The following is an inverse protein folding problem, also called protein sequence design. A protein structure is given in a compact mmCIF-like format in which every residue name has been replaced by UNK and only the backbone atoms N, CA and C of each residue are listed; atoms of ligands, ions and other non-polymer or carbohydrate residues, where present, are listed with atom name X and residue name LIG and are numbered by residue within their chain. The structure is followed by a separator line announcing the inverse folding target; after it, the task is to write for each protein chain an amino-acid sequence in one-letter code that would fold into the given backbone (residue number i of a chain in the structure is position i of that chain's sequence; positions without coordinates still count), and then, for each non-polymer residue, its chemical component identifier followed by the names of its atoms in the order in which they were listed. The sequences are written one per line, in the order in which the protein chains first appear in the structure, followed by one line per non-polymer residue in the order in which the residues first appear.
data_IF_590121811804
#
_entry.id   IF_590121811804
#
_cell.length_a   1.000
_cell.length_b   1.000
_cell.length_c   1.000
_cell.angle_alpha   90.00
_cell.angle_beta   90.00
_cell.angle_gamma   90.00
#
_symmetry.space_group_name_H-M   'P 1'
#
loop_
_entity.id
_entity.type
_entity.pdbx_description
1 polymer ?
#
# COMPACT_ATOMS: atom_id res chain seq x y z
N UNK A 1 26.46 10.76 -18.82
CA UNK A 1 26.20 9.87 -17.55
C UNK A 1 24.77 10.83 -16.86
N UNK A 2 23.63 10.18 -16.97
CA UNK A 2 22.12 10.64 -16.25
C UNK A 2 22.32 9.70 -15.21
N UNK A 3 22.44 10.11 -14.12
CA UNK A 3 22.18 9.38 -13.11
C UNK A 3 20.49 10.61 -12.40
N UNK A 4 19.69 9.25 -12.44
CA UNK A 4 18.41 9.63 -11.90
C UNK A 4 18.80 9.68 -10.26
N UNK A 5 18.65 10.57 -9.90
CA UNK A 5 18.48 10.33 -8.25
C UNK A 5 17.18 10.36 -7.31
N UNK A 6 16.64 9.24 -6.97
CA UNK A 6 15.72 8.99 -6.24
C UNK A 6 15.95 9.47 -4.54
N UNK A 7 15.23 10.24 -3.64
CA UNK A 7 15.54 10.36 -3.00
C UNK A 7 15.66 9.40 -1.75
N UNK A 8 16.88 9.61 -0.90
CA UNK A 8 17.36 8.38 0.26
C UNK A 8 18.38 7.23 -0.63
N UNK A 9 19.04 7.54 -1.24
CA UNK A 9 20.03 6.87 -1.69
C UNK A 9 20.41 5.70 -2.70
N UNK A 10 19.40 5.20 -3.15
CA UNK A 10 19.10 4.41 -4.59
C UNK A 10 19.55 5.19 -5.77
N UNK A 11 20.90 5.05 -6.34
CA UNK A 11 21.64 5.54 -7.51
C UNK A 11 21.10 3.86 -8.15
N UNK A 12 20.51 4.58 -9.31
CA UNK A 12 19.99 3.34 -10.22
C UNK A 12 20.54 4.02 -11.13
N UNK A 13 21.81 3.35 -11.66
CA UNK A 13 22.59 3.26 -12.24
C UNK A 13 22.19 2.63 -13.68
N UNK A 14 21.29 3.75 -14.72
CA UNK A 14 21.17 3.38 -15.97
C UNK A 14 21.70 2.70 -16.96
N UNK A 15 23.03 3.08 -16.69
CA UNK A 15 24.20 2.35 -17.60
C UNK A 15 24.47 0.46 -17.42
N UNK A 16 23.86 -0.16 -16.18
CA UNK A 16 23.31 -1.57 -16.00
C UNK A 16 22.79 -1.87 -17.01
N UNK A 17 23.57 -2.17 -18.12
CA UNK A 17 22.35 -2.92 -19.59
C UNK A 17 22.15 -4.30 -19.28
N UNK A 18 23.05 -4.83 -17.98
CA UNK A 18 22.32 -6.24 -17.19
C UNK A 18 20.90 -5.96 -16.55
N UNK A 19 20.80 -5.22 -16.08
CA UNK A 19 19.21 -4.33 -15.69
C UNK A 19 18.34 -4.38 -16.08
N UNK A 20 18.68 -3.44 -17.06
CA UNK A 20 17.52 -2.87 -18.53
C UNK A 20 17.45 -4.04 -18.98
N UNK A 21 18.76 -4.91 -19.35
CA UNK A 21 17.98 -6.11 -20.36
C UNK A 21 16.97 -7.27 -19.75
N UNK A 22 17.42 -7.22 -18.37
CA UNK A 22 16.17 -7.89 -17.23
C UNK A 22 15.10 -7.65 -17.40
N UNK A 23 14.94 -6.10 -17.28
CA UNK A 23 13.59 -5.65 -17.73
C UNK A 23 12.74 -5.70 -19.37
N UNK A 24 13.96 -5.09 -20.03
CA UNK A 24 13.68 -5.29 -21.52
C UNK A 24 12.96 -7.25 -21.83
N UNK A 25 13.54 -8.03 -21.30
CA UNK A 25 12.97 -9.85 -21.75
C UNK A 25 11.92 -10.34 -20.61
N UNK A 26 12.09 -8.73 -19.49
CA UNK A 26 10.57 -9.85 -19.26
C UNK A 26 8.88 -9.51 -19.42
N UNK A 27 9.70 -7.63 -19.82
CA UNK A 27 8.26 -7.34 -21.09
C UNK A 27 7.90 -7.54 -21.97
N UNK A 28 8.70 -8.65 -22.16
CA UNK A 28 8.50 -9.49 -23.52
C UNK A 28 8.06 -8.55 -24.67
N UNK A 29 8.97 -7.14 -25.26
CA UNK A 29 9.64 -6.26 -25.78
C UNK A 29 10.53 -6.85 -26.92
N UNK A 30 10.14 -6.85 -28.32
CA UNK A 30 11.00 -7.91 -29.38
C UNK A 30 12.17 -6.81 -29.11
N UNK A 31 13.01 -7.63 -29.19
CA UNK A 31 15.19 -7.02 -29.46
C UNK A 31 15.25 -6.44 -30.34
N UNK A 32 14.32 -6.33 -31.29
CA UNK A 32 14.37 -5.50 -32.84
C UNK A 32 14.78 -4.17 -33.18
N UNK A 33 14.60 -3.06 -32.21
CA UNK A 33 14.50 -1.92 -32.35
C UNK A 33 15.84 -0.97 -31.84
N UNK A 34 16.87 -1.20 -32.60
CA UNK A 34 17.99 -0.15 -32.66
C UNK A 34 18.20 -0.17 -34.15
N UNK A 35 17.76 0.88 -34.62
CA UNK A 35 18.62 1.63 -35.52
C UNK A 35 17.55 3.12 -35.74
N UNK A 36 18.42 3.80 -36.01
CA UNK A 36 17.75 5.14 -36.70
C UNK A 36 17.26 6.04 -36.02
N UNK A 37 17.54 7.52 -35.67
CA UNK A 37 17.01 8.87 -35.92
C UNK A 37 16.63 9.31 -34.45
N UNK A 38 17.28 10.46 -34.31
CA UNK A 38 16.69 12.28 -33.42
C UNK A 38 15.62 12.40 -33.88
N UNK A 39 14.33 12.16 -33.34
CA UNK A 39 13.40 12.72 -32.54
C UNK A 39 13.39 12.23 -30.96
N UNK A 40 13.66 13.10 -30.06
CA UNK A 40 13.28 12.81 -28.44
C UNK A 40 11.91 12.55 -28.52
N UNK A 41 11.51 11.22 -28.47
CA UNK A 41 10.24 11.10 -27.30
C UNK A 41 9.81 12.00 -26.83
N UNK A 42 8.72 13.02 -26.75
CA UNK A 42 8.34 13.72 -25.37
C UNK A 42 8.11 12.58 -25.10
N UNK A 43 8.34 12.15 -23.61
CA UNK A 43 8.05 11.59 -22.35
C UNK A 43 6.95 11.98 -22.07
N UNK A 44 5.98 11.05 -22.28
CA UNK A 44 4.52 11.32 -21.84
C UNK A 44 4.11 11.36 -20.65
N UNK A 45 4.37 12.04 -19.79
CA UNK A 45 4.13 11.84 -18.30
C UNK A 45 2.61 10.82 -18.18
N UNK A 46 2.84 10.17 -17.06
CA UNK A 46 1.77 9.62 -16.57
C UNK A 46 1.07 10.10 -15.15
N UNK A 47 -0.24 9.94 -15.15
CA UNK A 47 -0.79 10.05 -13.59
C UNK A 47 -0.92 8.93 -13.24
N UNK A 48 -0.52 8.64 -12.13
CA UNK A 48 0.40 7.49 -11.27
C UNK A 48 -1.08 7.39 -9.76
N UNK A 49 -2.09 6.38 -9.57
CA UNK A 49 -2.80 6.33 -8.90
C UNK A 49 -2.14 4.97 -7.72
N UNK A 50 -1.97 5.07 -7.01
CA UNK A 50 -2.19 4.33 -5.78
C UNK A 50 -3.21 4.11 -4.74
N UNK A 51 -4.13 2.76 -5.21
CA UNK A 51 -5.13 3.09 -4.64
C UNK A 51 -5.16 1.69 -3.04
N UNK A 52 -5.10 2.64 -1.98
CA UNK A 52 -5.17 2.01 -0.86
C UNK A 52 -6.59 1.65 -0.30
N UNK A 53 -6.47 0.99 0.71
CA UNK A 53 -8.17 0.88 1.61
C UNK A 53 -7.71 2.02 2.33
N UNK A 54 -7.17 2.43 2.70
CA UNK A 54 -7.25 3.64 4.07
C UNK A 54 -6.27 5.25 3.19
N UNK A 55 -5.54 4.84 2.03
CA UNK A 55 -4.73 6.28 1.59
C UNK A 55 -4.90 6.53 0.28
N UNK A 56 -5.38 7.08 -0.31
CA UNK A 56 -4.84 6.86 -1.72
C UNK A 56 -3.49 8.04 -2.25
N UNK A 57 -2.47 7.57 -2.82
CA UNK A 57 -1.68 7.96 -3.26
C UNK A 57 -1.40 8.45 -4.72
N UNK A 58 -1.40 10.18 -5.22
CA UNK A 58 -1.04 10.21 -6.59
C UNK A 58 -0.26 10.91 -6.86
N UNK A 59 0.03 11.42 -8.29
CA UNK A 59 1.19 12.18 -8.70
C UNK A 59 1.85 11.94 -10.12
N UNK A 60 2.48 12.01 -10.47
CA UNK A 60 3.23 11.91 -12.09
C UNK A 60 3.92 11.38 -11.84
N UNK A 61 4.32 10.63 -13.06
CA UNK A 61 6.04 9.55 -13.70
C UNK A 61 6.36 10.35 -13.78
N UNK A 62 7.85 9.56 -13.32
CA UNK A 62 9.51 10.35 -12.88
C UNK A 62 9.21 11.59 -11.62
N UNK A 63 8.60 11.22 -11.01
CA UNK A 63 8.53 12.04 -9.58
C UNK A 63 8.99 11.31 -8.31
N UNK A 64 9.64 12.10 -7.67
CA UNK A 64 10.27 11.22 -6.23
C UNK A 64 9.18 10.29 -5.21
N UNK A 65 7.85 11.85 -5.28
CA UNK A 65 6.76 11.24 -3.70
C UNK A 65 5.77 11.55 -4.46
N UNK A 66 4.55 11.23 -3.91
CA UNK A 66 3.16 11.35 -4.58
C UNK A 66 3.22 13.63 -4.40
N UNK A 67 2.09 13.46 -5.23
CA UNK A 67 1.70 15.24 -5.13
C UNK A 67 0.35 14.83 -3.90
N UNK A 68 -0.20 14.18 -4.07
CA UNK A 68 -1.60 14.20 -3.80
C UNK A 68 -1.61 12.70 -2.62
N UNK A 69 -1.77 13.17 -1.39
CA UNK A 69 -2.15 11.72 -0.10
C UNK A 69 -3.21 12.54 0.54
N UNK A 70 -4.42 11.38 0.56
CA UNK A 70 -5.64 11.67 1.32
C UNK A 70 -6.53 10.66 1.23
N UNK A 71 -7.18 10.63 2.66
CA UNK A 71 -7.91 9.04 2.85
C UNK A 71 -8.91 8.97 2.10
N UNK A 72 -8.99 7.50 1.89
CA UNK A 72 -9.58 6.57 1.23
C UNK A 72 -11.19 6.58 1.50
N UNK A 73 -11.75 7.68 1.57
CA UNK A 73 -13.25 7.96 2.54
C UNK A 73 -14.09 8.80 1.76
N UNK A 74 -15.47 8.56 1.49
CA UNK A 74 -16.23 9.17 1.22
C UNK A 74 -17.43 9.66 2.30
N UNK A 75 -17.72 10.64 2.29
CA UNK A 75 -18.70 11.50 3.64
C UNK A 75 -19.58 11.94 3.19
N UNK A 76 -21.09 11.39 3.63
CA UNK A 76 -22.69 11.81 3.57
C UNK A 76 -22.81 12.35 4.92
N UNK A 77 -23.88 12.97 4.73
CA UNK A 77 -24.52 13.69 6.10
C UNK A 77 -25.18 12.96 7.03
N UNK A 78 -24.88 12.81 8.24
CA UNK A 78 -25.87 11.83 8.76
C UNK A 78 -27.28 12.13 8.98
N UNK A 79 -27.58 13.36 8.90
CA UNK A 79 -29.21 14.10 9.01
C UNK A 79 -29.35 15.31 7.66
N UNK A 80 -30.20 14.31 7.07
CA UNK A 80 -30.66 15.41 5.38
C UNK A 80 -31.48 16.49 6.29
N UNK A 81 -32.20 16.32 7.50
CA UNK A 81 -33.08 17.43 7.95
C UNK A 81 -32.11 18.99 8.60
N UNK A 82 -30.69 18.63 8.90
CA UNK A 82 -30.11 19.69 10.36
C UNK A 82 -29.22 20.32 9.16
N UNK A 83 -28.90 20.21 7.96
CA UNK A 83 -28.11 21.40 7.64
C UNK A 83 -28.43 22.13 6.42
N UNK A 84 -28.83 23.25 7.40
CA UNK A 84 -29.04 25.32 6.70
C UNK A 84 -28.43 25.59 5.86
N UNK A 85 -27.59 24.29 5.47
CA UNK A 85 -26.53 25.20 4.11
C UNK A 85 -26.50 24.04 2.87
N UNK A 86 -27.46 25.03 2.04
CA UNK A 86 -28.00 23.96 0.77
C UNK A 86 -26.40 23.20 -0.01
N UNK A 87 -25.39 24.00 0.27
CA UNK A 87 -24.20 23.30 -0.54
C UNK A 87 -23.76 22.15 0.15
N UNK A 88 -24.53 21.49 1.48
CA UNK A 88 -23.71 20.35 2.53
C UNK A 88 -24.65 19.06 1.92
N UNK A 89 -25.18 19.55 0.38
CA UNK A 89 -26.19 17.89 0.02
C UNK A 89 -25.16 16.96 -0.77
N UNK A 90 -23.94 17.53 -0.77
CA UNK A 90 -23.02 16.68 -2.08
C UNK A 90 -22.06 16.07 -0.81
N UNK A 91 -21.53 14.70 -1.55
CA UNK A 91 -21.05 13.73 -1.21
C UNK A 91 -19.21 14.60 -0.88
N UNK A 92 -18.87 14.32 0.48
CA UNK A 92 -17.35 15.06 0.64
C UNK A 92 -16.34 13.70 0.85
N UNK A 93 -15.51 14.08 0.08
CA UNK A 93 -14.18 13.06 -0.61
C UNK A 93 -13.13 13.61 0.73
N UNK A 94 -12.15 12.62 0.50
CA UNK A 94 -10.67 12.68 1.56
C UNK A 94 -10.91 13.28 2.63
N UNK A 95 -9.64 14.11 2.57
CA UNK A 95 -9.21 15.02 3.67
C UNK A 95 -10.65 15.93 4.37
N UNK A 96 -11.33 16.44 3.67
CA UNK A 96 -12.66 17.14 3.51
C UNK A 96 -13.45 16.89 4.42
N UNK A 97 -13.12 14.84 4.14
CA UNK A 97 -14.54 14.37 4.77
C UNK A 97 -13.84 13.74 6.46
N UNK A 98 -12.89 13.88 5.94
CA UNK A 98 -12.27 13.42 7.53
C UNK A 98 -11.92 14.53 8.58
N UNK A 99 -12.19 16.04 8.08
CA UNK A 99 -12.20 17.03 8.75
C UNK A 99 -13.42 17.51 9.67
N UNK A 100 -14.71 16.75 8.85
CA UNK A 100 -16.26 17.03 8.76
C UNK A 100 -16.52 15.89 9.53
N UNK A 101 -16.05 14.97 9.86
CA UNK A 101 -16.16 13.71 10.08
C UNK A 101 -17.35 13.60 11.04
N UNK A 102 -17.57 14.43 12.59
CA UNK A 102 -18.48 14.40 13.00
C UNK A 102 -19.66 14.77 12.88
N UNK A 103 -20.01 15.55 11.84
CA UNK A 103 -21.58 15.51 10.83
C UNK A 103 -21.48 14.58 9.97
N UNK A 104 -20.65 13.78 9.75
CA UNK A 104 -20.65 12.66 8.73
C UNK A 104 -20.93 11.43 8.71
N UNK A 105 -21.10 10.78 8.12
CA UNK A 105 -21.41 8.88 7.60
C UNK A 105 -20.07 8.93 6.97
N UNK A 106 -18.91 8.42 7.70
CA UNK A 106 -17.66 8.02 6.75
C UNK A 106 -17.94 6.72 5.73
N UNK A 107 -17.65 6.62 4.70
CA UNK A 107 -17.44 4.81 4.15
C UNK A 107 -16.39 4.69 3.40
N UNK A 108 -15.77 3.69 3.41
CA UNK A 108 -14.49 3.63 2.98
C UNK A 108 -15.04 2.41 1.47
N UNK A 109 -14.69 3.17 0.30
CA UNK A 109 -14.94 2.21 -0.56
C UNK A 109 -14.00 0.98 -1.12
N UNK A 110 -12.87 0.69 -0.42
CA UNK A 110 -12.42 -0.21 -0.68
C UNK A 110 -11.87 -1.01 0.58
N UNK A 111 -12.28 -2.45 0.68
CA UNK A 111 -12.25 -2.83 1.75
C UNK A 111 -11.67 -3.87 1.32
N UNK A 112 -10.44 -4.69 2.55
CA UNK A 112 -9.42 -5.48 2.43
C UNK A 112 -8.82 -5.27 0.97
N UNK A 113 -8.24 -3.92 0.32
CA UNK A 113 -7.85 -4.40 -0.87
C UNK A 113 -8.68 -4.65 -2.34
N UNK A 114 -9.56 -4.35 -2.33
CA UNK A 114 -10.73 -4.75 -2.78
C UNK A 114 -11.82 -4.03 -3.05
N UNK A 115 -12.13 -2.95 -4.73
CA UNK A 115 -13.69 -2.14 -4.51
C UNK A 115 -14.61 -2.61 -4.14
N UNK A 116 -15.68 -2.22 -3.22
CA UNK A 116 -16.77 -2.38 -3.18
C UNK A 116 -17.97 -2.05 -3.72
N UNK A 117 -17.75 -0.59 -3.87
CA UNK A 117 -18.49 0.20 -3.84
C UNK A 117 -17.84 1.65 -5.22
N UNK A 118 -18.47 1.19 -6.14
CA UNK A 118 -17.66 1.99 -7.55
C UNK A 118 -18.28 3.55 -7.26
N UNK A 119 -19.43 3.72 -7.64
CA UNK A 119 -19.93 4.92 -7.43
C UNK A 119 -18.88 5.96 -6.56
N UNK A 120 -18.97 5.45 -5.44
CA UNK A 120 -17.73 6.52 -4.70
C UNK A 120 -16.05 6.15 -5.09
N UNK A 121 -15.66 5.34 -5.85
CA UNK A 121 -14.34 5.03 -6.58
C UNK A 121 -14.49 5.99 -6.87
N UNK A 122 -15.23 6.69 -7.99
CA UNK A 122 -15.27 7.11 -9.61
C UNK A 122 -15.09 8.95 -8.83
N UNK A 123 -15.89 8.94 -7.59
CA UNK A 123 -15.98 10.10 -7.01
C UNK A 123 -14.68 10.58 -6.34
N UNK A 124 -13.54 9.39 -5.79
CA UNK A 124 -11.90 9.36 -5.11
C UNK A 124 -11.01 10.22 -6.35
N UNK A 125 -11.36 9.22 -7.54
CA UNK A 125 -10.74 9.29 -8.83
C UNK A 125 -10.57 10.27 -9.45
N UNK A 126 -12.04 11.19 -9.49
CA UNK A 126 -12.65 12.95 -9.79
C UNK A 126 -11.86 13.59 -8.89
N UNK A 127 -12.04 13.53 -7.45
CA UNK A 127 -10.70 14.35 -6.29
C UNK A 127 -9.82 14.16 -6.84
N UNK A 128 -8.85 13.00 -7.22
CA UNK A 128 -8.00 12.77 -7.63
C UNK A 128 -7.38 13.81 -8.56
N UNK A 129 -8.13 13.81 -9.39
CA UNK A 129 -7.63 14.47 -10.92
C UNK A 129 -7.97 15.88 -10.46
N UNK A 130 -8.86 16.62 -9.84
CA UNK A 130 -8.94 17.85 -9.10
C UNK A 130 -7.61 18.21 -8.31
N UNK A 131 -7.19 17.39 -7.18
CA UNK A 131 -5.92 17.62 -6.91
C UNK A 131 -5.08 17.67 -7.29
N UNK A 132 -4.70 17.08 -8.30
CA UNK A 132 -3.53 16.85 -8.98
C UNK A 132 -3.74 18.39 -10.50
N UNK A 133 -4.75 18.59 -10.20
CA UNK A 133 -5.09 20.25 -11.66
C UNK A 133 -5.19 19.75 -12.99
N UNK A 134 -4.86 18.47 -13.39
CA UNK A 134 -5.14 17.89 -14.46
C UNK A 134 -6.29 17.09 -15.25
N UNK A 135 -6.70 17.23 -16.44
CA UNK A 135 -7.69 16.83 -17.05
C UNK A 135 -7.43 15.60 -17.64
N UNK A 136 -8.37 14.16 -17.37
CA UNK A 136 -7.93 12.67 -17.43
C UNK A 136 -7.33 12.89 -18.77
N UNK A 137 -8.22 13.15 -19.76
CA UNK A 137 -8.35 13.47 -20.89
C UNK A 137 -6.84 13.58 -21.24
N UNK A 138 -6.20 14.24 -20.68
CA UNK A 138 -4.46 14.72 -21.28
C UNK A 138 -3.70 13.75 -21.10
N UNK A 139 -3.80 13.08 -20.35
CA UNK A 139 -2.53 12.26 -19.52
C UNK A 139 -2.90 10.49 -19.52
N UNK A 140 -2.34 9.91 -19.72
CA UNK A 140 -2.46 8.10 -19.51
C UNK A 140 -2.35 7.68 -18.22
N UNK A 141 -3.01 6.91 -17.37
CA UNK A 141 -3.62 6.49 -15.84
C UNK A 141 -2.68 5.30 -15.75
N UNK A 142 -1.83 5.23 -14.71
CA UNK A 142 -1.37 3.73 -14.23
C UNK A 142 -2.39 4.07 -12.72
N UNK A 143 -3.24 2.44 -12.77
CA UNK A 143 -3.90 2.10 -11.32
C UNK A 143 -2.79 0.78 -10.44
N UNK A 144 -3.26 1.29 -9.72
CA UNK A 144 -2.58 -0.14 -8.94
C UNK A 144 -4.19 -0.85 -8.20
N UNK A 145 -3.45 -2.03 -7.98
CA UNK A 145 -4.63 -3.48 -7.77
C UNK A 145 -3.70 -4.37 -6.52
N UNK A 146 -4.28 -4.46 -5.89
CA UNK A 146 -3.91 -5.59 -4.71
C UNK A 146 -3.49 -7.09 -5.46
N UNK A 147 -2.87 -7.67 -5.14
CA UNK A 147 -2.52 -9.23 -5.70
C UNK A 147 -3.99 -9.91 -5.35
N UNK A 148 -4.26 -10.66 -6.47
CA UNK A 148 -5.20 -11.77 -6.17
C UNK A 148 -6.93 -11.18 -6.63
N UNK A 149 -6.65 -9.62 -6.66
CA UNK A 149 -7.85 -8.56 -7.10
C UNK A 149 -8.83 -9.73 -8.26
N UNK A 150 -10.11 -9.76 -8.25
CA UNK A 150 -10.95 -10.50 -8.83
C UNK A 150 -11.26 -9.61 -10.14
N UNK A 151 -11.19 -10.48 -11.33
CA UNK A 151 -11.02 -10.12 -12.72
C UNK A 151 -11.91 -8.93 -12.93
N UNK A 152 -13.04 -9.45 -12.81
CA UNK A 152 -13.89 -8.79 -12.96
C UNK A 152 -14.18 -6.70 -12.31
N UNK A 153 -13.41 -7.01 -11.66
CA UNK A 153 -12.73 -5.67 -10.91
C UNK A 153 -11.82 -4.69 -11.74
N UNK A 154 -10.66 -5.91 -11.78
CA UNK A 154 -9.60 -5.37 -13.15
C UNK A 154 -10.74 -4.39 -14.20
N UNK A 155 -11.33 -5.76 -15.03
CA UNK A 155 -12.45 -5.12 -16.10
C UNK A 155 -13.31 -4.00 -15.79
N UNK A 156 -13.57 -3.85 -14.63
CA UNK A 156 -14.61 -2.20 -13.74
C UNK A 156 -13.84 -1.18 -14.13
N UNK A 157 -12.12 -1.36 -13.65
CA UNK A 157 -11.67 -0.15 -13.42
C UNK A 157 -11.24 0.48 -14.93
N UNK A 158 -10.66 -0.83 -15.59
CA UNK A 158 -10.37 -0.35 -17.29
C UNK A 158 -11.30 0.61 -17.68
N UNK A 159 -12.65 -0.28 -18.09
CA UNK A 159 -14.43 0.45 -18.24
C UNK A 159 -14.25 2.00 -17.87
N UNK A 160 -14.17 2.01 -16.13
CA UNK A 160 -14.36 3.47 -15.67
C UNK A 160 -13.27 4.42 -16.24
N UNK A 161 -12.23 4.21 -16.50
CA UNK A 161 -11.09 4.85 -16.55
C UNK A 161 -11.24 5.21 -18.28
N UNK A 162 -11.57 4.49 -19.09
CA UNK A 162 -11.93 4.39 -20.53
C UNK A 162 -13.20 5.45 -21.00
N UNK A 163 -14.48 4.64 -20.19
CA UNK A 163 -15.75 5.27 -20.40
C UNK A 163 -16.41 6.82 -19.66
N UNK A 164 -15.81 6.42 -18.58
CA UNK A 164 -16.33 7.91 -17.94
C UNK A 164 -14.91 8.37 -17.69
N UNK A 165 -13.78 8.24 -17.48
CA UNK A 165 -12.44 9.87 -17.60
C UNK A 165 -12.12 10.08 -18.50
N UNK A 166 -12.63 9.02 -19.61
CA UNK A 166 -11.97 9.20 -21.52
C UNK A 166 -10.13 8.87 -21.41
N UNK A 167 -9.49 8.48 -20.32
CA UNK A 167 -8.10 8.36 -20.35
C UNK A 167 -7.14 8.02 -21.95
N UNK A 168 -6.43 8.80 -22.16
CA UNK A 168 -5.92 8.22 -23.54
C UNK A 168 -5.46 6.93 -23.27
N UNK A 169 -4.76 6.44 -22.53
CA UNK A 169 -4.21 5.07 -22.83
C UNK A 169 -4.11 4.96 -21.08
N UNK A 170 -4.23 3.24 -21.05
CA UNK A 170 -4.47 3.02 -19.37
C UNK A 170 -3.33 1.51 -18.79
N UNK A 171 -3.47 1.65 -17.80
CA UNK A 171 -2.66 0.20 -17.23
C UNK A 171 -3.04 -0.21 -15.22
N UNK A 172 -2.88 -1.20 -15.36
CA UNK A 172 -3.03 -1.69 -14.02
C UNK A 172 -1.79 -2.42 -13.38
N UNK A 173 -1.30 -2.01 -12.57
CA UNK A 173 -0.17 -2.85 -12.20
C UNK A 173 -0.19 -3.33 -10.76
N UNK A 174 0.39 -4.39 -10.47
CA UNK A 174 0.62 -5.10 -8.99
C UNK A 174 1.22 -4.28 -7.92
N UNK A 175 0.44 -3.80 -7.04
CA UNK A 175 1.20 -3.22 -5.79
C UNK A 175 2.14 -3.91 -5.22
N UNK A 176 2.50 -5.13 -4.93
CA UNK A 176 3.52 -5.88 -4.40
C UNK A 176 4.98 -5.48 -5.50
N UNK A 177 4.57 -5.99 -6.78
CA UNK A 177 5.26 -6.00 -7.68
C UNK A 177 6.24 -3.95 -7.85
N UNK A 178 5.42 -3.17 -7.63
CA UNK A 178 5.29 -2.26 -8.21
C UNK A 178 6.45 -1.64 -6.90
N UNK A 179 6.32 -2.00 -5.60
CA UNK A 179 7.41 -2.15 -4.49
C UNK A 179 8.33 -2.39 -4.62
N UNK A 180 8.43 -3.92 -5.10
CA UNK A 180 9.83 -4.12 -5.45
C UNK A 180 10.66 -3.49 -6.46
N UNK A 181 9.64 -2.78 -7.40
CA UNK A 181 10.89 -2.16 -8.68
C UNK A 181 11.22 -0.73 -7.96
N UNK A 182 10.43 -0.30 -6.89
CA UNK A 182 11.25 0.92 -6.15
C UNK A 182 12.23 0.53 -5.48
N UNK A 183 12.63 -0.56 -5.26
CA UNK A 183 14.27 -1.12 -4.82
C UNK A 183 15.01 -1.54 -5.89
N UNK A 184 14.31 -1.31 -7.22
CA UNK A 184 15.03 -1.61 -8.31
C UNK A 184 15.75 -2.77 -8.26
N UNK A 185 15.01 -3.88 -7.81
CA UNK A 185 14.86 -5.12 -8.06
C UNK A 185 13.95 -5.92 -8.76
N UNK A 186 13.97 -7.03 -9.49
CA UNK A 186 12.68 -7.57 -10.26
C UNK A 186 12.67 -9.46 -10.01
N UNK A 187 13.59 -9.65 -8.75
CA UNK A 187 13.50 -10.88 -7.90
C UNK A 187 13.43 -10.33 -6.86
N UNK A 188 12.54 -10.90 -5.91
CA UNK A 188 12.17 -11.00 -4.23
C UNK A 188 11.07 -11.04 -3.81
N UNK A 189 10.83 -11.13 -2.51
CA UNK A 189 9.43 -11.28 -1.54
C UNK A 189 9.37 -10.38 -1.42
N UNK A 190 7.82 -9.50 -1.46
CA UNK A 190 7.16 -8.55 -0.77
C UNK A 190 6.22 -8.81 0.22
N UNK A 191 6.73 -8.27 1.92
CA UNK A 191 5.46 -8.11 2.78
C UNK A 191 4.91 -6.61 2.53
N UNK A 192 3.50 -7.03 1.80
CA UNK A 192 3.17 -5.55 1.81
C UNK A 192 1.93 -5.73 2.80
N UNK A 193 1.83 -4.94 3.95
CA UNK A 193 1.06 -4.65 4.83
C UNK A 193 0.35 -3.23 4.69
N UNK A 194 -1.15 -3.02 4.34
CA UNK A 194 -1.64 -1.86 4.21
C UNK A 194 -2.47 -1.68 5.26
N UNK A 195 -4.22 -0.83 4.98
CA UNK A 195 -4.60 -0.45 6.10
C UNK A 195 -5.65 -1.18 6.38
N UNK A 196 -6.54 -2.09 5.23
CA UNK A 196 -7.40 -3.20 4.99
C UNK A 196 -6.43 -4.71 4.62
N UNK A 197 -5.41 -4.98 4.18
CA UNK A 197 -5.10 -6.47 3.94
C UNK A 197 -3.50 -6.19 4.57
N UNK A 198 -3.16 -7.74 4.41
CA UNK A 198 -1.84 -8.19 4.24
C UNK A 198 -1.49 -8.85 3.59
N UNK A 199 -0.74 -8.65 2.58
CA UNK A 199 0.23 -9.74 0.97
C UNK A 199 1.47 -9.83 1.40
N UNK A 200 1.86 -11.43 1.56
CA UNK A 200 3.39 -11.73 0.90
C UNK A 200 3.46 -12.68 -0.36
N UNK A 201 3.56 -11.55 -1.15
CA UNK A 201 3.80 -11.84 -2.69
C UNK A 201 5.60 -12.28 -3.00
N UNK A 202 5.94 -13.60 -3.99
CA UNK A 202 6.99 -14.09 -4.37
C UNK A 202 6.92 -13.56 -5.47
N UNK A 203 7.76 -12.91 -6.02
CA UNK A 203 8.18 -12.10 -7.27
C UNK A 203 9.29 -12.79 -7.77
N UNK A 204 9.19 -13.21 -8.96
CA UNK A 204 10.37 -13.51 -10.03
C UNK A 204 10.36 -13.25 -11.52
N UNK A 205 11.76 -12.38 -11.73
CA UNK A 205 12.05 -12.01 -12.80
C UNK A 205 10.47 -10.72 -13.26
N UNK A 206 9.91 -9.88 -12.38
CA UNK A 206 9.35 -9.13 -12.20
C UNK A 206 7.67 -9.87 -12.61
N UNK A 207 7.26 -10.91 -12.39
CA UNK A 207 6.43 -11.69 -12.61
C UNK A 207 6.11 -11.99 -10.94
N UNK A 208 4.78 -11.75 -10.36
CA UNK A 208 4.30 -12.58 -9.16
C UNK A 208 3.90 -13.76 -9.05
N UNK A 209 4.12 -14.79 -8.14
CA UNK A 209 3.97 -16.32 -8.90
C UNK A 209 2.69 -16.35 -7.47
N UNK A 210 1.72 -16.25 -8.41
CA UNK A 210 0.13 -16.39 -7.45
C UNK A 210 0.18 -17.57 -7.20
N UNK A 211 0.12 -18.87 -7.39
CA UNK A 211 0.22 -19.65 -6.72
C UNK A 211 1.10 -19.86 -5.00
N UNK A 212 1.54 -19.16 -5.11
CA UNK A 212 2.32 -18.70 -3.82
C UNK A 212 2.13 -17.69 -2.99
N UNK A 213 1.69 -16.66 -3.81
CA UNK A 213 0.82 -15.46 -2.75
C UNK A 213 -0.02 -15.60 -1.92
N UNK A 214 0.21 -15.19 -0.81
CA UNK A 214 -1.01 -15.54 0.67
C UNK A 214 -1.14 -14.26 0.78
N UNK A 215 -2.36 -14.00 1.33
CA UNK A 215 -3.77 -13.34 1.40
C UNK A 215 -3.60 -13.43 2.82
N UNK A 216 -3.46 -12.04 3.72
CA UNK A 216 -3.93 -12.35 5.19
C UNK A 216 -5.18 -10.77 5.34
N UNK A 217 -5.92 -11.49 5.82
CA UNK A 217 -7.18 -10.44 5.97
C UNK A 217 -7.31 -9.93 7.40
N UNK A 218 -6.07 -9.46 8.05
CA UNK A 218 -5.36 -9.04 9.10
C UNK A 218 -4.28 -7.84 8.83
N UNK A 219 -5.14 -6.06 8.83
CA UNK A 219 -4.23 -5.14 8.99
C UNK A 219 -4.15 -3.91 9.66
N UNK A 220 -3.80 -3.13 9.33
CA UNK A 220 -3.73 -1.76 10.15
C UNK A 220 -4.99 -1.05 10.53
N UNK A 221 -6.40 -1.35 9.96
CA UNK A 221 -7.89 -0.94 10.63
C UNK A 221 -7.97 -2.42 11.26
N UNK A 222 -7.96 -3.52 11.71
CA UNK A 222 -7.75 -4.66 12.53
C UNK A 222 -6.93 -4.07 13.80
N UNK A 223 -5.90 -3.34 13.06
CA UNK A 223 -5.27 -3.19 14.78
C UNK A 223 -5.56 -2.15 15.09
N UNK A 224 -6.29 -0.94 14.43
CA UNK A 224 -7.08 0.58 14.84
C UNK A 224 -8.14 -0.46 16.25
N UNK A 225 -9.14 -1.30 15.27
CA UNK A 225 -10.24 -1.98 16.32
C UNK A 225 -9.85 -2.47 17.29
N UNK A 226 -8.32 -3.20 17.42
CA UNK A 226 -8.09 -3.63 18.66
C UNK A 226 -7.65 -2.73 19.82
N UNK A 227 -7.11 -1.57 19.43
CA UNK A 227 -6.31 -0.84 20.35
C UNK A 227 -7.88 -0.18 20.54
N UNK A 228 -8.80 0.06 20.43
CA UNK A 228 -10.21 0.44 20.44
C UNK A 228 -10.45 0.02 21.65
N UNK A 229 -10.50 -1.44 21.39
CA UNK A 229 -10.43 -2.77 22.71
C UNK A 229 -9.61 -2.29 24.01
N UNK A 230 -8.40 -2.37 23.87
CA UNK A 230 -7.60 -2.25 24.81
C UNK A 230 -7.51 -0.84 25.35
N UNK A 231 -8.48 0.17 24.49
CA UNK A 231 -8.06 1.17 25.24
C UNK A 231 -9.47 1.19 26.22
N UNK A 232 -10.67 0.45 25.48
CA UNK A 232 -12.16 0.43 26.71
C UNK A 232 -11.60 -0.78 27.88
N UNK A 233 -10.61 -1.28 28.00
CA UNK A 233 -10.22 -2.48 28.95
C UNK A 233 -9.47 -1.23 30.05
N UNK A 234 -9.02 0.53 30.13
CA UNK A 234 -8.84 1.35 30.43
C UNK A 234 -10.17 2.45 30.83
N UNK A 235 -11.64 1.84 30.22
CA UNK A 235 -12.60 2.63 30.30
C UNK A 235 -12.43 3.83 29.52
N UNK A 236 -11.63 3.91 28.57
CA UNK A 236 -11.34 4.95 27.72
C UNK A 236 -12.55 4.57 26.37
N UNK A 237 -13.76 4.97 26.29
CA UNK A 237 -14.74 4.79 25.21
C UNK A 237 -14.58 5.11 23.83
N UNK A 238 -13.78 4.97 23.29
CA UNK A 238 -13.69 5.34 21.69
C UNK A 238 -15.02 4.42 20.84
N UNK A 239 -15.69 5.00 20.36
CA UNK A 239 -16.94 4.13 19.59
C UNK A 239 -17.35 4.54 18.79
N UNK A 240 -17.41 6.27 18.18
CA UNK A 240 -17.60 6.68 17.02
C UNK A 240 -16.33 6.72 16.22
N UNK A 241 -17.27 6.84 14.92
CA UNK A 241 -15.82 6.83 13.38
C UNK A 241 -14.67 7.71 14.11
N UNK A 242 -15.17 9.15 14.59
CA UNK A 242 -14.59 10.18 14.72
C UNK A 242 -13.52 10.05 15.51
N UNK A 243 -13.47 9.21 17.15
CA UNK A 243 -12.57 8.18 17.77
C UNK A 243 -11.87 7.81 16.99
N UNK A 244 -12.34 7.04 16.11
CA UNK A 244 -11.72 5.60 15.86
C UNK A 244 -10.46 6.25 14.93
N UNK A 245 -10.73 7.41 14.00
CA UNK A 245 -9.50 8.19 13.74
C UNK A 245 -8.26 8.55 14.61
N UNK A 246 -9.28 9.30 15.89
CA UNK A 246 -7.98 9.45 17.36
C UNK A 246 -6.88 8.20 17.17
N UNK A 247 -7.76 7.14 17.55
CA UNK A 247 -6.87 5.69 17.80
C UNK A 247 -6.33 5.37 16.65
N UNK A 248 -6.60 5.41 15.75
CA UNK A 248 -5.52 5.33 14.19
C UNK A 248 -4.80 6.31 13.88
N UNK A 249 -4.32 7.31 14.70
CA UNK A 249 -3.80 8.50 15.03
C UNK A 249 -2.67 8.14 16.30
N UNK A 250 -3.26 7.63 17.18
CA UNK A 250 -2.33 7.39 18.52
C UNK A 250 -1.61 5.88 18.23
N UNK A 251 -2.22 4.86 17.46
CA UNK A 251 -1.66 3.37 16.73
C UNK A 251 -0.07 4.19 15.99
N UNK A 252 -0.19 5.05 14.99
CA UNK A 252 0.43 5.19 13.85
C UNK A 252 1.74 6.22 15.20
N UNK A 253 1.56 7.33 16.02
CA UNK A 253 2.83 7.60 16.53
C UNK A 253 3.47 6.98 17.76
N UNK A 254 2.48 6.22 18.33
CA UNK A 254 2.77 5.47 20.15
C UNK A 254 3.21 3.79 20.07
N UNK A 255 2.56 3.12 18.99
CA UNK A 255 2.60 1.72 18.66
C UNK A 255 3.91 1.70 18.70
N UNK A 256 4.70 0.41 18.61
CA UNK A 256 5.49 -0.01 18.74
C UNK A 256 6.02 -2.12 18.47
N UNK A 257 6.42 -2.49 17.70
CA UNK A 257 6.65 -4.00 17.85
C UNK A 257 7.78 -4.29 18.87
N UNK A 258 7.14 -5.25 19.89
CA UNK A 258 7.63 -5.66 20.79
C UNK A 258 8.85 -6.78 20.57
N UNK A 259 10.54 -6.58 20.84
CA UNK A 259 11.36 -7.71 20.63
C UNK A 259 11.40 -8.88 21.44
N UNK A 260 10.35 -8.96 22.46
CA UNK A 260 10.48 -10.25 23.36
C UNK A 260 8.77 -9.97 24.33
N UNK A 261 7.91 -10.29 23.27
CA UNK A 261 6.47 -9.68 24.33
C UNK A 261 6.52 -10.28 25.69
N UNK A 262 6.49 -12.25 25.78
CA UNK A 262 5.86 -12.20 27.04
C UNK A 262 7.26 -11.66 27.99
N UNK A 263 8.68 -11.59 27.70
CA UNK A 263 9.28 -10.58 28.97
C UNK A 263 8.34 -9.27 28.71
N UNK A 264 8.35 -8.36 28.25
CA UNK A 264 7.81 -7.01 28.42
C UNK A 264 7.26 -7.21 29.27
N UNK A 265 5.66 -7.64 28.84
CA UNK A 265 4.12 -8.25 29.42
C UNK A 265 4.72 -8.54 31.41
N UNK A 266 5.45 -9.07 30.91
CA UNK A 266 6.07 -9.54 32.53
C UNK A 266 6.62 -7.88 33.53
N UNK A 267 7.48 -7.66 32.84
CA UNK A 267 8.30 -6.48 33.30
C UNK A 267 6.94 -4.85 33.55
N UNK A 268 6.02 -5.28 32.53
CA UNK A 268 5.08 -4.10 33.35
C UNK A 268 3.85 -4.70 34.26
N UNK A 269 4.00 -5.70 34.22
CA UNK A 269 3.17 -6.55 36.04
C UNK A 269 4.00 -5.55 37.02
N UNK A 270 5.09 -5.61 36.90
CA UNK A 270 6.17 -5.36 37.81
C UNK A 270 6.35 -3.82 38.43
N UNK A 271 6.11 -3.33 36.94
CA UNK A 271 6.77 -1.76 37.08
C UNK A 271 5.29 -0.61 36.92
N UNK A 272 4.21 -1.28 37.85
CA UNK A 272 3.24 -0.02 37.81
C UNK A 272 3.82 1.04 38.69
N UNK A 273 5.17 1.28 39.14
CA UNK A 273 5.66 2.25 40.12
C UNK A 273 6.53 3.42 38.92
N UNK A 274 6.82 3.12 37.69
CA UNK A 274 7.61 3.95 37.15
C UNK A 274 6.98 5.40 36.68
N UNK A 275 7.37 6.35 36.95
CA UNK A 275 7.08 7.58 36.68
C UNK A 275 7.02 7.80 34.97
N UNK A 276 5.91 8.73 35.06
CA UNK A 276 5.38 9.47 34.06
C UNK A 276 6.85 9.54 32.69
N UNK A 277 6.70 8.86 31.48
CA UNK A 277 7.67 8.75 30.19
C UNK A 277 6.87 9.80 29.42
N UNK A 278 7.27 11.18 29.14
CA UNK A 278 6.59 11.85 28.39
C UNK A 278 6.05 11.23 27.18
N UNK A 279 7.14 10.27 26.51
CA UNK A 279 6.21 9.38 25.54
C UNK A 279 5.55 8.72 25.17
N UNK A 280 5.41 8.75 26.28
CA UNK A 280 3.97 7.48 26.27
C UNK A 280 2.19 8.07 26.39
N UNK A 281 2.55 9.28 26.48
CA UNK A 281 1.50 10.07 26.49
C UNK A 281 1.07 10.76 25.29
N UNK A 282 -0.30 10.74 25.06
CA UNK A 282 -1.07 11.30 23.82
C UNK A 282 -2.15 12.69 24.49
N UNK A 283 -1.67 13.34 23.77
CA UNK A 283 -3.11 14.40 23.89
C UNK A 283 -4.37 14.47 22.72
N UNK A 284 -5.49 14.88 23.38
CA UNK A 284 -6.32 14.52 22.77
C UNK A 284 -6.92 15.93 22.27
N UNK A 285 -7.80 15.74 21.15
CA UNK A 285 -8.50 16.88 20.72
C UNK A 285 -8.79 17.98 21.58
N UNK A 286 -9.17 17.45 22.94
CA UNK A 286 -10.01 18.48 24.42
C UNK A 286 -9.18 19.08 24.91
N UNK A 287 -7.96 18.55 24.61
CA UNK A 287 -6.57 18.54 25.34
C UNK A 287 -6.53 17.69 26.88
N UNK A 288 -7.22 17.03 26.97
CA UNK A 288 -6.90 15.57 27.57
C UNK A 288 -6.09 15.11 27.55
N UNK A 289 -4.94 14.24 28.43
CA UNK A 289 -4.03 13.71 28.06
C UNK A 289 -4.21 12.26 28.38
N UNK A 290 -4.08 11.41 27.85
CA UNK A 290 -4.26 9.78 27.86
C UNK A 290 -2.58 9.20 28.01
N UNK A 291 -2.44 8.50 29.20
CA UNK A 291 -1.05 7.43 29.55
C UNK A 291 -1.15 6.32 28.77
N UNK A 292 -0.46 6.12 27.65
CA UNK A 292 -0.49 4.62 26.94
C UNK A 292 0.50 3.67 27.91
N UNK A 293 0.29 2.25 27.90
CA UNK A 293 0.95 1.26 28.56
C UNK A 293 1.26 0.36 27.42
N UNK A 294 0.92 -0.89 28.28
CA UNK A 294 1.26 -2.24 27.43
C UNK A 294 0.30 -2.45 25.99
N UNK A 295 -0.49 -1.02 25.90
CA UNK A 295 -1.69 -1.22 24.84
C UNK A 295 -0.76 -0.98 23.43
N UNK A 296 0.35 -0.35 23.88
CA UNK A 296 1.34 0.39 22.60
C UNK A 296 1.99 -1.07 22.22
N UNK A 297 2.24 -1.89 22.73
CA UNK A 297 3.24 -2.67 21.83
C UNK A 297 2.02 -4.30 21.83
N UNK A 298 1.11 -4.41 22.90
CA UNK A 298 -0.19 -5.03 22.74
C UNK A 298 -0.29 -5.27 20.68
N UNK A 299 -1.49 -4.04 20.80
CA UNK A 299 -1.76 -3.38 19.22
C UNK A 299 -0.97 -4.79 18.02
N UNK A 300 0.28 -3.95 18.10
CA UNK A 300 1.00 -4.45 17.11
C UNK A 300 1.23 -6.38 16.90
N UNK A 301 1.62 -6.10 18.15
CA UNK A 301 1.29 -8.10 18.22
C UNK A 301 1.03 -9.00 17.73
N UNK A 302 -0.25 -8.12 17.06
CA UNK A 302 -1.64 -9.32 16.39
C UNK A 302 -1.04 -9.67 15.22
N UNK A 303 0.08 -8.61 14.99
CA UNK A 303 0.20 -9.05 13.38
C UNK A 303 0.88 -10.12 13.66
N UNK A 304 1.91 -10.36 14.59
CA UNK A 304 2.62 -11.91 15.00
C UNK A 304 1.85 -13.02 15.30
N UNK A 305 1.10 -12.66 15.82
CA UNK A 305 -0.04 -13.65 17.05
C UNK A 305 -1.64 -13.10 16.54
N UNK A 306 -1.81 -13.27 15.27
CA UNK A 306 -3.37 -13.31 15.13
C UNK A 306 -4.24 -13.76 16.37
N UNK A 307 -4.53 -14.64 16.96
CA UNK A 307 -5.04 -15.21 18.21
C UNK A 307 -5.35 -13.94 19.22
N UNK A 308 -4.70 -12.90 19.22
CA UNK A 308 -5.06 -12.03 20.65
C UNK A 308 -6.09 -11.30 19.66
N UNK A 309 -6.57 -11.29 18.67
CA UNK A 309 -8.17 -10.74 18.09
C UNK A 309 -9.42 -11.58 17.90
N UNK A 310 -8.52 -12.91 18.00
CA UNK A 310 -9.63 -14.31 17.94
C UNK A 310 -9.73 -14.78 16.76
N UNK A 311 -8.53 -14.30 15.80
CA UNK A 311 -8.49 -14.44 14.62
C UNK A 311 -7.80 -16.19 14.39
N UNK A 312 -8.22 -17.15 13.76
CA UNK A 312 -7.35 -18.30 13.12
C UNK A 312 -6.62 -18.17 11.85
N UNK A 313 -5.94 -16.98 12.11
CA UNK A 313 -5.43 -17.06 10.31
C UNK A 313 -3.50 -16.99 11.35
N UNK A 314 -2.94 -16.53 9.87
CA UNK A 314 -1.36 -16.91 9.88
C UNK A 314 -0.59 -15.46 10.43
N UNK A 315 0.12 -15.48 11.41
CA UNK A 315 0.87 -14.43 11.62
C UNK A 315 1.89 -13.72 10.20
N UNK A 316 2.50 -12.95 10.02
CA UNK A 316 2.89 -12.26 8.70
C UNK A 316 3.95 -13.05 8.76
N UNK A 317 5.02 -13.85 9.71
CA UNK A 317 6.33 -14.35 9.83
C UNK A 317 5.65 -15.71 8.99
N UNK A 318 4.60 -16.38 9.46
CA UNK A 318 4.61 -17.70 9.08
C UNK A 318 3.97 -17.61 7.52
N UNK A 319 2.74 -16.61 7.80
CA UNK A 319 2.40 -16.35 5.97
C UNK A 319 3.41 -16.49 5.00
N UNK A 320 4.89 -15.17 5.29
CA UNK A 320 6.10 -15.49 4.31
C UNK A 320 6.92 -16.66 4.68
N UNK A 321 6.81 -17.64 5.81
CA UNK A 321 7.70 -18.91 5.63
C UNK A 321 6.95 -19.86 4.23
N UNK A 322 5.23 -19.95 4.45
CA UNK A 322 4.64 -20.87 4.01
C UNK A 322 4.85 -20.31 2.48
N UNK A 323 4.56 -18.95 2.53
CA UNK A 323 4.67 -18.71 0.47
C UNK A 323 5.85 -18.98 -0.04
N UNK A 324 6.93 -18.60 0.89
CA UNK A 324 8.11 -19.05 0.24
C UNK A 324 8.54 -20.44 -0.29
N UNK A 325 7.87 -21.58 0.96
CA UNK A 325 7.74 -22.63 0.78
C UNK A 325 7.09 -23.14 -0.36
N UNK A 326 6.04 -22.60 -0.95
CA UNK A 326 5.06 -22.86 -2.07
C UNK A 326 5.77 -22.36 -3.26
N UNK A 327 6.97 -21.94 -2.99
CA UNK A 327 7.86 -21.81 -4.12
C UNK A 327 9.13 -22.80 -4.87
N UNK A 328 9.19 -22.43 -6.27
CA UNK A 328 10.45 -23.53 -6.54
C UNK A 328 11.67 -23.55 -5.17
N UNK A 329 12.54 -24.74 -5.37
CA UNK A 329 13.52 -24.98 -4.18
C UNK A 329 14.58 -23.91 -4.51
N UNK A 330 15.01 -23.84 -5.81
CA UNK A 330 15.70 -23.25 -6.72
C UNK A 330 15.40 -21.47 -6.21
N UNK A 331 14.69 -21.09 -6.28
CA UNK A 331 14.15 -19.56 -5.78
C UNK A 331 14.22 -19.20 -4.65
N UNK A 332 13.47 -20.09 -3.57
CA UNK A 332 13.34 -20.14 -2.39
C UNK A 332 14.75 -19.17 -1.71
N UNK A 333 16.39 -19.40 -1.40
CA UNK A 333 17.57 -19.05 -1.42
C UNK A 333 17.30 -17.42 -1.40
N UNK A 334 17.30 -17.18 -2.84
CA UNK A 334 17.20 -15.94 -3.34
C UNK A 334 15.81 -14.62 -2.94
N UNK A 335 14.40 -15.61 -2.48
CA UNK A 335 13.28 -14.86 -2.39
C UNK A 335 13.95 -14.39 -0.54
N UNK A 336 14.45 -15.59 0.38
CA UNK A 336 14.93 -14.85 1.61
C UNK A 336 15.97 -14.30 1.88
N UNK A 337 16.95 -13.91 0.55
CA UNK A 337 17.80 -12.77 0.50
C UNK A 337 17.77 -11.57 0.23
N UNK A 338 16.22 -11.28 -0.36
CA UNK A 338 15.62 -10.36 -1.11
C UNK A 338 13.94 -10.12 -0.13
N UNK A 339 13.92 -9.88 0.66
CA UNK A 339 12.66 -9.63 1.57
C UNK A 339 12.17 -8.25 1.69
N UNK A 340 11.37 -7.58 0.71
CA UNK A 340 11.37 -5.90 0.93
C UNK A 340 9.91 -5.71 1.77
N UNK A 341 9.71 -5.21 3.28
CA UNK A 341 8.50 -4.54 4.13
C UNK A 341 8.21 -3.57 2.80
N UNK A 342 6.64 -3.24 2.65
CA UNK A 342 5.73 -2.16 2.38
C UNK A 342 4.76 -1.88 2.70
N UNK A 343 4.06 -1.23 2.70
CA UNK A 343 2.42 -0.58 3.07
C UNK A 343 3.00 0.14 4.37
N UNK A 344 1.89 0.72 4.98
CA UNK A 344 1.63 1.94 6.31
C UNK A 344 1.81 1.22 7.49
N UNK A 345 1.12 -0.28 7.21
CA UNK A 345 1.19 -0.85 8.48
C UNK A 345 2.72 -1.55 9.24
N UNK A 346 3.31 -1.25 7.79
CA UNK A 346 4.77 -2.15 8.10
C UNK A 346 6.00 -0.91 8.56
N UNK A 347 5.31 0.52 9.12
CA UNK A 347 6.02 1.57 9.69
C UNK A 347 6.40 1.30 11.38
N UNK A 348 5.95 0.90 11.69
CA UNK A 348 5.93 0.36 13.69
C UNK A 348 7.42 -0.08 13.79
N UNK A 349 7.58 0.89 14.80
CA UNK A 349 9.37 0.89 15.20
C UNK A 349 9.46 -0.87 15.76
N UNK A 350 10.58 -1.32 15.44
CA UNK A 350 11.35 -2.51 15.35
C UNK A 350 10.73 -3.73 14.62
N UNK A 351 9.56 -3.40 13.59
CA UNK A 351 8.86 -4.22 12.81
C UNK A 351 9.78 -5.50 12.40
N UNK A 352 11.24 -4.44 11.69
CA UNK A 352 12.31 -5.50 10.85
C UNK A 352 12.90 -6.12 11.72
N UNK A 353 13.30 -5.74 12.76
CA UNK A 353 13.63 -6.34 13.88
C UNK A 353 13.49 -7.89 14.28
N UNK A 354 12.11 -7.58 14.47
CA UNK A 354 11.30 -8.85 15.37
C UNK A 354 10.74 -9.64 13.96
N UNK A 355 10.49 -9.39 12.65
CA UNK A 355 10.36 -9.93 11.44
C UNK A 355 11.40 -11.19 10.76
N UNK A 356 13.00 -10.51 11.20
CA UNK A 356 13.87 -11.39 11.32
C UNK A 356 13.81 -11.84 12.05
N UNK A 357 14.07 -11.57 13.33
CA UNK A 357 13.91 -13.08 14.23
C UNK A 357 12.95 -14.11 14.20
N UNK A 358 12.30 -13.66 14.07
CA UNK A 358 11.06 -14.81 13.73
C UNK A 358 11.67 -15.49 12.45
N UNK A 359 11.60 -14.99 11.87
CA UNK A 359 11.96 -15.95 10.00
C UNK A 359 13.18 -16.80 10.62
N UNK A 360 14.14 -16.25 11.39
CA UNK A 360 15.57 -17.16 11.93
C UNK A 360 15.32 -18.29 12.90
N UNK A 361 14.22 -17.88 13.49
CA UNK A 361 13.63 -19.36 14.25
C UNK A 361 12.95 -20.25 13.65
N UNK A 362 12.35 -19.90 12.04
CA UNK A 362 11.92 -21.00 11.44
C UNK A 362 12.54 -21.41 10.22
N UNK A 363 13.86 -20.69 9.79
CA UNK A 363 14.46 -20.93 8.41
C UNK A 363 15.88 -21.51 9.01
N UNK A 364 16.65 -22.39 8.16
CA UNK A 364 17.72 -23.56 7.98
C UNK A 364 19.02 -22.20 8.07
N UNK A 365 19.92 -22.23 9.12
CA UNK A 365 20.85 -21.67 9.65
C UNK A 365 21.67 -21.12 8.02
N UNK A 366 21.72 -22.63 7.33
CA UNK A 366 22.18 -22.06 6.32
C UNK A 366 21.73 -21.12 5.15
N UNK A 367 20.23 -20.86 5.54
CA UNK A 367 20.10 -19.53 4.26
C UNK A 367 19.95 -18.13 4.90
N UNK A 368 20.51 -17.33 4.09
CA UNK A 368 20.88 -16.18 5.01
C UNK A 368 19.20 -15.03 4.50
N UNK A 369 19.02 -14.69 5.19
CA UNK A 369 17.44 -13.15 5.31
C UNK A 369 18.03 -12.03 5.56
N UNK A 370 17.75 -11.52 4.14
CA UNK A 370 17.65 -9.96 4.43
C UNK A 370 16.40 -9.13 4.50
N UNK A 371 16.11 -8.66 4.90
CA UNK A 371 15.05 -7.49 4.73
C UNK A 371 15.67 -6.22 4.35
N UNK A 372 14.36 -5.99 4.03
CA UNK A 372 15.02 -3.97 3.22
C UNK A 372 13.19 -3.34 4.00
N UNK A 373 13.68 -2.65 4.58
CA UNK A 373 12.25 -1.43 5.39
C UNK A 373 13.12 -0.15 5.18
N UNK A 374 12.44 -0.02 3.72
CA UNK A 374 13.41 1.73 3.21
C UNK A 374 12.13 2.68 4.25
N UNK A 375 12.84 3.40 4.85
CA UNK A 375 11.76 4.59 5.67
C UNK A 375 10.70 5.07 4.67
N UNK A 376 10.56 5.16 3.24
CA UNK A 376 9.78 5.48 3.18
C UNK A 376 8.64 4.65 2.41
N UNK A 377 8.93 3.54 2.78
CA UNK A 377 7.76 2.59 2.43
C UNK A 377 6.59 2.34 2.18
N UNK A 378 6.45 3.10 3.32
CA UNK A 378 4.62 3.81 2.78
C UNK A 378 4.38 3.76 1.42
N UNK A 379 5.33 4.80 1.11
CA UNK A 379 4.94 5.25 -0.47
C UNK A 379 5.37 3.97 -1.94
N UNK A 380 6.52 3.17 -1.34
CA UNK A 380 6.64 2.39 -2.22
C UNK A 380 6.05 1.88 -3.47
N UNK A 381 4.43 1.82 -3.54
CA UNK A 381 3.95 0.87 -4.16
C UNK A 381 4.12 2.29 -5.14
N UNK A 382 3.53 3.42 -4.78
CA UNK A 382 3.39 4.80 -5.67
C UNK A 382 4.86 4.88 -6.51
N UNK A 383 5.76 4.99 -5.71
CA UNK A 383 7.38 5.25 -6.20
C UNK A 383 7.57 4.17 -7.46
N UNK A 384 7.24 3.11 -7.04
CA UNK A 384 7.33 1.82 -8.29
C UNK A 384 6.22 2.33 -9.86
N UNK A 385 5.18 2.56 -9.81
CA UNK A 385 4.26 2.94 -10.20
C UNK A 385 4.98 4.29 -11.36
N UNK A 386 5.79 5.30 -10.20
CA UNK A 386 6.28 6.42 -10.81
C UNK A 386 7.76 5.75 -11.97
N UNK A 387 8.57 5.37 -11.36
CA UNK A 387 9.43 4.34 -12.07
C UNK A 387 9.01 3.83 -13.16
N UNK A 388 8.38 3.11 -13.04
CA UNK A 388 7.74 1.93 -13.87
C UNK A 388 7.07 2.83 -15.39
N UNK A 389 6.23 3.70 -14.85
CA UNK A 389 5.45 4.44 -16.33
C UNK A 389 6.19 5.28 -16.71
N UNK A 390 7.44 5.95 -16.12
CA UNK A 390 8.55 6.43 -16.70
C UNK A 390 9.91 6.15 -17.71
N UNK A 391 9.76 4.36 -17.80
CA UNK A 391 10.55 3.88 -18.48
C UNK A 391 9.92 3.77 -20.30
N UNK A 392 11.18 4.45 -20.90
CA UNK A 392 10.58 4.42 -22.26
C UNK A 392 9.96 2.94 -22.83
N UNK A 393 10.97 1.55 -22.08
CA UNK A 393 10.36 0.34 -22.82
C UNK A 393 9.23 -0.01 -22.36
N UNK A 394 8.18 0.95 -20.98
CA UNK A 394 6.64 0.39 -20.78
C UNK A 394 6.04 1.21 -21.94
N UNK A 395 6.28 2.15 -23.01
CA UNK A 395 5.34 2.96 -23.23
C UNK A 395 4.49 2.34 -24.36
N UNK A 396 4.98 1.14 -25.04
CA UNK A 396 4.76 -0.15 -25.57
C UNK A 396 3.57 -0.68 -24.79
N UNK A 397 3.58 -0.78 -23.46
CA UNK A 397 2.18 -1.56 -22.96
C UNK A 397 1.03 -1.19 -22.45
N UNK A 398 1.24 -0.06 -22.66
CA UNK A 398 0.32 0.68 -22.41
C UNK A 398 -1.15 0.07 -23.20
N UNK A 399 -2.01 0.04 -22.39
CA UNK A 399 -3.65 -0.26 -23.20
C UNK A 399 -4.24 1.23 -23.88
N UNK A 400 -4.31 1.35 -25.45
CA UNK A 400 -4.56 2.40 -25.96
C UNK A 400 -6.06 2.74 -26.27
N UNK A 401 -6.91 3.80 -26.12
CA UNK A 401 -8.22 3.90 -26.47
C UNK A 401 -8.76 3.01 -28.01
N UNK A 402 -8.36 3.13 -28.52
CA UNK A 402 -7.97 2.21 -29.65
C UNK A 402 -8.78 0.33 -29.63
N UNK A 403 -7.38 0.10 -28.85
CA UNK A 403 -7.07 -1.11 -28.44
C UNK A 403 -8.70 -1.75 -27.44
N UNK A 404 -8.92 -0.96 -26.82
CA UNK A 404 -10.24 -0.77 -25.94
C UNK A 404 -11.40 -1.05 -26.25
N UNK A 405 -11.32 -0.31 -27.49
CA UNK A 405 -13.06 0.04 -28.23
C UNK A 405 -12.77 -1.48 -28.96
N UNK A 406 -11.64 -1.98 -29.79
CA UNK A 406 -11.25 -3.20 -30.42
C UNK A 406 -11.85 -4.40 -29.87
N UNK A 407 -11.20 -4.15 -28.43
CA UNK A 407 -11.42 -5.45 -27.55
C UNK A 407 -12.77 -5.89 -26.50
N UNK A 408 -12.13 -4.30 -25.85
CA UNK A 408 -13.70 -3.98 -24.42
C UNK A 408 -12.45 -4.19 -23.65
N UNK A 409 -13.22 -4.39 -22.15
CA UNK A 409 -12.41 -4.24 -21.13
C UNK A 409 -11.29 -5.56 -20.73
N UNK A 410 -11.73 -6.10 -21.47
CA UNK A 410 -11.38 -7.82 -21.03
C UNK A 410 -9.28 -7.59 -21.51
N UNK A 411 -9.49 -6.69 -22.51
CA UNK A 411 -7.87 -6.58 -22.94
C UNK A 411 -6.93 -6.59 -22.11
N UNK A 412 -7.41 -5.69 -20.08
CA UNK A 412 -6.75 -5.55 -19.33
C UNK A 412 -5.75 -7.22 -18.77
N UNK A 413 -6.60 -8.12 -19.07
CA UNK A 413 -6.10 -9.90 -18.83
C UNK A 413 -4.85 -9.97 -19.63
N UNK A 414 -5.12 -9.42 -20.81
CA UNK A 414 -3.86 -9.43 -21.87
C UNK A 414 -2.46 -8.66 -21.88
N UNK A 415 -3.02 -7.39 -21.47
CA UNK A 415 -1.33 -6.38 -21.25
C UNK A 415 -1.13 -6.30 -19.94
N UNK A 416 -1.68 -6.15 -18.67
CA UNK A 416 -1.62 -6.28 -17.54
C UNK A 416 -1.42 -7.37 -16.91
N UNK A 417 -0.03 -7.50 -15.96
CA UNK A 417 0.21 -8.95 -15.49
C UNK A 417 0.50 -8.28 -14.59
#
# INVERSE_FOLDING_TARGET
MSTFHIPSRITIDVTDKRALNILYKNLQIPSGVMSSEHNSPSHKTAVVIDNGSGVIKAGFSAEDAPRAVFPSIVGRPRHLNVLVDPLINDTIVGDAAARKRGILTLKYPIEHGVVINWDDMEQLWEHTYEQLRVDPMDLPALLTEAPLNPKKNREKMTEIMFEQFSVPAFYVAIQAVLSLYATGRTVGFVVDSGDGVTHTVPIYEGFALSHACVRVDLAGRDLTDYLCKLLLEKGLKMNTSAEREIVRDIKEKLCYVSMNYDQEMNLQLEDFKREEQQEDTYELPDGQKIQLGSERFRCPEALFQPNLLGQEVMGIHKATQHSINNCDMDLRKDLYANIVLSGGTSMFRNIEHRFLQELNKMTPASIRIRINASPDRRFSVWTGGSVLSSLTSFQNTWIDSREYEEVGPTIVHRKCF
#
